data_IF_944890823676
#
_entry.id   IF_944890823676
#
_cell.length_a   1.000
_cell.length_b   1.000
_cell.length_c   1.000
_cell.angle_alpha   90.00
_cell.angle_beta   90.00
_cell.angle_gamma   90.00
#
_symmetry.space_group_name_H-M   'P 1'
#
loop_
_entity.id
_entity.type
_entity.pdbx_description
1 polymer ?
#
# COMPACT_ATOMS: atom_id res chain seq x y z
N UNK A 1 32.59 -4.26 30.45
CA UNK A 1 31.76 -3.91 30.42
C UNK A 1 30.96 -3.81 29.40
N UNK A 2 29.84 -4.68 29.75
CA UNK A 2 29.00 -5.65 28.95
C UNK A 2 27.67 -4.40 28.67
N UNK A 3 27.86 -3.63 27.33
CA UNK A 3 26.85 -2.99 26.92
C UNK A 3 25.75 -4.08 26.13
N UNK A 4 24.83 -4.10 26.95
CA UNK A 4 23.52 -4.97 26.95
C UNK A 4 23.01 -4.07 25.81
N UNK A 5 22.76 -4.11 24.81
CA UNK A 5 22.04 -3.89 23.58
C UNK A 5 20.34 -3.93 24.22
N UNK A 6 19.92 -2.95 24.65
CA UNK A 6 18.48 -2.87 25.07
C UNK A 6 17.27 -3.60 23.85
N UNK A 7 17.21 -4.73 24.37
CA UNK A 7 16.10 -5.38 23.81
C UNK A 7 14.99 -4.41 23.42
N UNK A 8 14.56 -4.87 22.10
CA UNK A 8 13.54 -3.83 21.27
C UNK A 8 12.02 -4.39 21.98
N UNK A 9 11.22 -3.50 22.81
CA UNK A 9 10.21 -3.80 23.12
C UNK A 9 9.15 -3.93 21.56
N UNK A 10 8.50 -5.69 21.76
CA UNK A 10 7.47 -6.00 21.14
C UNK A 10 6.45 -4.81 20.68
N UNK A 11 6.06 -3.59 21.23
CA UNK A 11 5.37 -2.59 21.21
C UNK A 11 6.16 -1.66 20.35
N UNK A 12 7.09 -1.43 20.60
CA UNK A 12 7.74 -0.31 19.19
C UNK A 12 8.32 -1.36 18.42
N UNK A 13 7.87 -2.50 17.77
CA UNK A 13 8.51 -3.01 16.82
C UNK A 13 6.77 -3.33 15.92
N UNK A 14 5.55 -3.60 16.54
CA UNK A 14 4.42 -3.24 16.09
C UNK A 14 4.19 -1.70 15.70
N UNK A 15 4.81 -0.75 16.14
CA UNK A 15 4.65 0.47 15.95
C UNK A 15 5.66 1.09 14.84
N UNK A 16 7.02 0.45 14.55
CA UNK A 16 7.30 0.48 13.41
C UNK A 16 6.87 -0.36 12.34
N UNK A 17 6.47 -1.43 12.07
CA UNK A 17 5.61 -1.99 11.33
C UNK A 17 4.18 -1.04 10.85
N UNK A 18 3.72 -0.61 11.56
CA UNK A 18 2.28 -0.03 11.19
C UNK A 18 2.90 1.58 10.48
N UNK A 19 3.95 2.06 11.00
CA UNK A 19 4.21 2.80 10.99
C UNK A 19 4.57 3.12 9.18
N UNK A 20 5.89 2.08 8.83
CA UNK A 20 5.99 1.36 7.53
C UNK A 20 5.05 1.28 6.54
N UNK A 21 3.82 0.44 6.93
CA UNK A 21 2.61 0.11 6.34
C UNK A 21 1.94 1.93 5.67
N UNK A 22 2.06 2.67 6.76
CA UNK A 22 1.11 4.04 6.39
C UNK A 22 2.44 4.79 5.67
N UNK A 23 3.87 4.82 5.86
CA UNK A 23 4.76 5.54 4.79
C UNK A 23 4.31 4.78 3.17
N UNK A 24 4.36 3.08 3.07
CA UNK A 24 4.00 3.03 1.94
C UNK A 24 2.37 3.15 1.32
N UNK A 25 1.81 3.32 2.30
CA UNK A 25 0.52 3.83 1.33
C UNK A 25 0.13 5.73 0.96
N UNK A 26 1.01 6.62 2.35
CA UNK A 26 1.45 7.91 1.57
C UNK A 26 1.84 7.88 0.07
N UNK A 27 2.80 6.99 0.45
CA UNK A 27 3.83 7.30 -1.39
C UNK A 27 2.88 6.42 -2.05
N UNK A 28 2.39 5.63 -2.33
CA UNK A 28 0.79 5.25 -3.50
C UNK A 28 0.36 6.34 -3.55
N UNK A 29 -0.36 7.62 -2.44
CA UNK A 29 -1.13 7.96 -2.48
C UNK A 29 -0.40 9.43 -3.39
N UNK A 30 0.77 9.64 -3.15
CA UNK A 30 1.55 10.67 -3.80
C UNK A 30 1.78 10.47 -5.31
N UNK A 31 1.65 9.21 -5.62
CA UNK A 31 2.27 8.46 -6.87
C UNK A 31 1.43 8.64 -7.50
N UNK A 32 -0.07 8.58 -7.23
CA UNK A 32 -1.38 8.61 -7.85
C UNK A 32 -1.70 10.22 -7.75
N UNK A 33 -2.02 10.45 -6.90
CA UNK A 33 -1.82 11.89 -7.45
C UNK A 33 -1.08 12.94 -8.15
N UNK A 34 0.19 12.65 -8.48
CA UNK A 34 1.41 12.94 -9.19
C UNK A 34 0.73 12.75 -10.65
N UNK A 35 0.36 11.20 -10.88
CA UNK A 35 -0.15 10.63 -12.06
C UNK A 35 -1.70 11.37 -12.45
N UNK A 36 -2.24 11.43 -11.72
CA UNK A 36 -3.54 12.26 -11.65
C UNK A 36 -3.76 13.92 -11.86
N UNK A 37 -2.19 14.67 -11.67
CA UNK A 37 -2.10 15.77 -12.00
C UNK A 37 -1.39 15.91 -13.55
N UNK A 38 -0.61 15.03 -13.87
CA UNK A 38 0.04 14.09 -15.24
C UNK A 38 -0.77 13.95 -16.24
N UNK A 39 -2.29 13.38 -16.00
CA UNK A 39 -3.23 12.98 -16.69
C UNK A 39 -4.19 13.99 -16.94
N UNK A 40 -4.58 14.11 -18.57
CA UNK A 40 -5.71 14.88 -19.13
C UNK A 40 -7.22 15.08 -17.93
N UNK A 41 -7.45 16.03 -17.96
CA UNK A 41 -8.84 16.23 -17.17
C UNK A 41 -9.99 15.66 -17.74
N UNK A 42 -9.86 14.69 -18.79
CA UNK A 42 -10.78 14.79 -19.96
C UNK A 42 -11.44 13.12 -20.16
N UNK A 43 -10.02 12.53 -19.08
CA UNK A 43 -9.73 11.18 -18.94
C UNK A 43 -10.22 10.66 -17.37
N UNK A 44 -11.33 9.82 -17.34
CA UNK A 44 -11.75 9.04 -16.63
C UNK A 44 -10.99 9.26 -14.86
N UNK A 45 -11.06 9.69 -14.13
CA UNK A 45 -10.40 9.80 -12.81
C UNK A 45 -9.75 8.27 -12.45
N UNK A 46 -8.95 8.21 -11.72
CA UNK A 46 -8.13 6.71 -11.19
C UNK A 46 -9.12 6.25 -10.69
N UNK A 47 -10.47 6.44 -9.81
CA UNK A 47 -11.44 6.06 -9.14
C UNK A 47 -12.31 5.09 -10.22
N UNK A 48 -12.73 5.68 -11.53
CA UNK A 48 -13.66 5.04 -12.19
C UNK A 48 -12.79 4.11 -12.64
N UNK A 49 -11.64 3.62 -13.05
CA UNK A 49 -10.95 2.67 -12.69
C UNK A 49 -11.50 0.92 -12.23
N UNK A 50 -11.90 1.45 -10.68
CA UNK A 50 -12.30 0.73 -9.90
C UNK A 50 -13.81 0.58 -9.74
N UNK A 51 -14.94 1.55 -10.70
CA UNK A 51 -15.88 1.15 -10.95
C UNK A 51 -16.53 1.38 -9.97
N UNK A 52 -16.12 2.71 -8.98
CA UNK A 52 -16.77 3.13 -7.90
C UNK A 52 -16.14 4.52 -8.52
N UNK A 53 -17.58 5.41 -7.74
CA UNK A 53 -16.76 6.87 -7.48
C UNK A 53 -16.41 6.72 -5.45
N UNK A 54 -15.54 6.77 -5.41
CA UNK A 54 -14.50 6.49 -4.30
C UNK A 54 -13.51 7.71 -4.26
N UNK A 55 -13.16 8.18 -3.12
CA UNK A 55 -12.44 9.17 -3.45
C UNK A 55 -10.88 7.97 -3.11
N UNK A 56 -9.98 8.70 -3.39
CA UNK A 56 -8.88 7.68 -3.58
C UNK A 56 -8.40 7.45 -2.17
N UNK A 57 -7.79 8.03 -1.41
CA UNK A 57 -7.56 8.14 -0.10
C UNK A 57 -8.38 6.82 0.75
N UNK A 58 -9.79 6.42 0.29
CA UNK A 58 -10.66 5.90 1.23
C UNK A 58 -10.12 4.50 0.03
N UNK A 59 -9.92 4.33 -0.99
CA UNK A 59 -9.61 2.42 -1.50
C UNK A 59 -8.39 2.27 -1.33
N UNK A 60 -7.41 3.42 -0.61
CA UNK A 60 -5.77 3.19 -0.92
C UNK A 60 -6.10 2.87 0.99
N UNK A 61 -6.18 3.54 1.83
CA UNK A 61 -5.99 2.91 2.68
C UNK A 61 -7.44 2.37 3.60
N UNK A 62 -8.60 2.08 2.78
CA UNK A 62 -9.74 1.27 3.05
C UNK A 62 -9.18 -0.14 2.84
N UNK A 63 -8.62 0.26 1.51
CA UNK A 63 -9.16 -1.31 0.58
C UNK A 63 -7.53 -1.96 0.71
N UNK A 64 -6.68 -1.47 -0.25
CA UNK A 64 -5.22 -1.78 -0.43
C UNK A 64 -4.42 -1.85 0.77
N UNK A 65 -3.98 -1.00 1.70
CA UNK A 65 -3.97 -1.56 3.17
C UNK A 65 -4.17 -2.65 3.97
N UNK A 66 -5.50 -3.06 3.88
CA UNK A 66 -5.90 -3.95 4.39
C UNK A 66 -5.62 -5.11 3.40
N UNK A 67 -5.57 -5.12 2.45
CA UNK A 67 -5.06 -6.84 1.34
C UNK A 67 -3.07 -6.74 1.41
N UNK A 68 -2.49 -5.15 1.57
CA UNK A 68 -1.27 -5.74 1.86
C UNK A 68 -0.78 -6.19 2.98
N UNK A 69 -1.87 -5.91 4.44
CA UNK A 69 -1.99 -6.49 5.75
C UNK A 69 -2.57 -7.90 5.77
N UNK A 70 -3.18 -8.33 4.88
CA UNK A 70 -3.36 -9.69 4.35
C UNK A 70 -2.26 -10.32 3.87
N UNK A 71 -1.98 -9.94 2.86
CA UNK A 71 -0.55 -10.22 2.45
C UNK A 71 0.70 -10.59 2.89
N UNK A 72 0.86 -9.89 3.85
CA UNK A 72 1.95 -10.30 4.96
C UNK A 72 1.52 -11.38 6.12
N UNK A 73 0.05 -11.40 6.86
CA UNK A 73 -0.53 -12.70 7.26
C UNK A 73 -0.47 -14.10 6.28
N UNK A 74 -0.65 -14.14 5.45
CA UNK A 74 -0.02 -15.15 4.65
C UNK A 74 1.00 -15.10 4.12
N UNK A 75 1.93 -14.20 3.57
CA UNK A 75 3.49 -14.57 3.93
C UNK A 75 3.97 -15.14 5.51
N UNK A 76 3.44 -14.55 6.53
CA UNK A 76 3.87 -15.50 7.87
C UNK A 76 3.85 -16.67 8.42
N UNK A 77 2.86 -17.52 7.08
CA UNK A 77 2.69 -18.77 7.26
C UNK A 77 3.54 -19.73 6.49
N UNK A 78 4.20 -19.10 5.49
CA UNK A 78 5.27 -19.40 4.56
C UNK A 78 6.67 -19.16 4.90
N UNK A 79 7.47 -20.52 4.60
CA UNK A 79 8.70 -20.40 4.63
C UNK A 79 9.67 -19.04 4.40
N UNK A 80 10.59 -18.34 4.60
CA UNK A 80 11.47 -17.47 4.16
C UNK A 80 11.24 -17.11 2.93
N UNK A 81 10.43 -16.88 2.10
CA UNK A 81 10.51 -16.74 0.37
C UNK A 81 11.46 -15.74 0.16
N UNK A 82 11.96 -16.09 -1.05
CA UNK A 82 12.74 -14.79 -2.06
C UNK A 82 11.58 -13.76 -2.27
N UNK A 83 12.60 -12.67 -2.68
CA UNK A 83 11.69 -11.21 -3.22
C UNK A 83 10.72 -11.71 -4.52
N UNK A 84 11.26 -12.19 -5.48
CA UNK A 84 9.91 -12.60 -6.42
C UNK A 84 9.29 -14.00 -6.19
N UNK A 85 8.64 -14.10 -4.84
CA UNK A 85 7.78 -14.87 -4.33
C UNK A 85 7.02 -13.98 -3.33
N UNK A 86 7.41 -13.06 -2.76
CA UNK A 86 7.46 -12.56 -2.30
C UNK A 86 6.14 -11.21 -3.11
N UNK A 87 7.08 -10.98 -3.68
CA UNK A 87 6.08 -9.83 -5.23
C UNK A 87 4.91 -10.59 -5.80
N UNK A 88 5.20 -11.95 -6.07
CA UNK A 88 3.61 -13.02 -6.37
C UNK A 88 2.74 -13.04 -5.48
N UNK A 89 3.22 -13.10 -4.16
CA UNK A 89 1.96 -12.92 -3.67
C UNK A 89 1.42 -11.76 -2.73
N UNK A 90 1.83 -10.90 -3.09
CA UNK A 90 1.49 -9.38 -3.25
C UNK A 90 0.51 -9.10 -4.19
N UNK A 91 1.35 -9.88 -5.69
CA UNK A 91 0.86 -9.43 -6.64
C UNK A 91 -0.43 -9.93 -6.50
N UNK A 92 -0.86 -11.62 -6.11
CA UNK A 92 -1.99 -12.03 -6.38
C UNK A 92 -3.26 -12.06 -5.45
N UNK A 93 -2.82 -11.54 -4.19
CA UNK A 93 -3.14 -11.00 -3.34
C UNK A 93 -4.48 -9.59 -3.58
N UNK A 94 -3.62 -8.47 -3.94
CA UNK A 94 -3.56 -7.62 -4.73
C UNK A 94 -5.04 -7.39 -5.46
N UNK A 95 -4.76 -8.73 -6.72
CA UNK A 95 -5.47 -9.02 -8.02
C UNK A 95 -6.55 -9.35 -7.26
N UNK A 96 -6.36 -10.26 -6.37
CA UNK A 96 -8.13 -11.27 -6.32
C UNK A 96 -8.59 -9.97 -4.84
N UNK A 97 -8.34 -9.36 -4.11
CA UNK A 97 -8.75 -8.71 -3.32
C UNK A 97 -9.66 -7.42 -3.53
N UNK A 98 -8.86 -7.16 -5.70
CA UNK A 98 -9.52 -5.60 -5.82
C UNK A 98 -10.27 -6.45 -6.64
N UNK A 99 -10.37 -7.62 -6.98
CA UNK A 99 -11.33 -8.09 -8.01
C UNK A 99 -12.69 -8.28 -7.44
N UNK A 100 -12.35 -8.78 -6.18
CA UNK A 100 -13.62 -9.32 -5.57
C UNK A 100 -14.00 -8.58 -4.53
N UNK A 101 -13.98 -7.22 -3.50
CA UNK A 101 -13.88 -6.66 -2.50
C UNK A 101 -14.31 -5.73 -2.87
N UNK A 102 -14.18 -4.54 -4.23
CA UNK A 102 -14.15 -3.23 -4.30
C UNK A 102 -15.84 -2.54 -4.75
N UNK A 103 -16.49 -4.27 -5.25
CA UNK A 103 -17.97 -3.90 -5.47
C UNK A 103 -18.10 -3.12 -6.60
N UNK A 104 -17.12 -2.86 -7.50
CA UNK A 104 -17.45 -2.10 -8.85
C UNK A 104 -18.20 -2.99 -9.61
N UNK A 105 -18.47 -2.29 -11.45
CA UNK A 105 -18.90 -3.16 -11.82
C UNK A 105 -18.21 -3.71 -12.74
N UNK A 106 -18.97 -5.43 -12.70
CA UNK A 106 -18.19 -6.67 -13.03
C UNK A 106 -17.74 -6.72 -14.61
N UNK A 107 -18.17 -5.78 -15.66
CA UNK A 107 -17.52 -5.04 -17.02
C UNK A 107 -16.08 -4.93 -16.76
N UNK A 108 -16.09 -4.23 -15.70
CA UNK A 108 -14.23 -4.10 -15.41
C UNK A 108 -13.45 -4.47 -14.59
N UNK A 109 -14.10 -5.80 -13.80
CA UNK A 109 -12.67 -6.66 -13.14
C UNK A 109 -11.93 -6.41 -13.40
N UNK A 110 -11.20 -7.06 -14.48
CA UNK A 110 -9.96 -7.11 -15.18
C UNK A 110 -9.33 -6.05 -14.54
N UNK A 111 -9.53 -4.85 -14.86
CA UNK A 111 -9.04 -3.53 -15.03
C UNK A 111 -8.70 -3.65 -13.31
N UNK A 112 -10.25 -3.18 -12.59
CA UNK A 112 -9.43 -3.22 -10.98
C UNK A 112 -8.70 -4.27 -10.23
N UNK A 113 -8.29 -5.71 -10.99
CA UNK A 113 -7.51 -6.53 -10.45
C UNK A 113 -6.28 -5.81 -10.93
N UNK A 114 -5.93 -5.60 -12.22
CA UNK A 114 -4.86 -5.19 -12.54
C UNK A 114 -4.29 -3.80 -11.28
N UNK A 115 -5.46 -2.98 -11.60
CA UNK A 115 -4.91 -1.57 -10.39
C UNK A 115 -4.40 -2.01 -8.95
N UNK A 116 -5.93 -3.29 -8.29
CA UNK A 116 -5.05 -4.13 -6.90
C UNK A 116 -3.66 -4.35 -7.07
N UNK A 117 -3.16 -5.32 -8.20
CA UNK A 117 -1.98 -5.96 -8.29
C UNK A 117 -1.07 -4.38 -8.49
N UNK A 118 -0.83 -3.84 -9.41
CA UNK A 118 -0.14 -2.95 -9.13
C UNK A 118 -0.14 -1.79 -7.82
N UNK A 119 -1.04 -1.83 -7.31
CA UNK A 119 -0.99 -0.94 -6.34
C UNK A 119 -0.08 -1.50 -4.80
N UNK A 120 -0.47 -3.08 -4.94
CA UNK A 120 0.23 -4.03 -3.69
C UNK A 120 1.47 -4.35 -4.78
N UNK A 121 1.92 -4.08 -5.47
CA UNK A 121 3.61 -4.19 -5.55
C UNK A 121 3.92 -2.88 -5.35
N UNK A 122 3.70 -1.72 -5.14
CA UNK A 122 4.02 -0.56 -4.62
C UNK A 122 4.27 -0.41 -3.59
N UNK A 123 2.98 -1.12 -2.37
CA UNK A 123 2.88 -1.11 -1.26
C UNK A 123 4.11 -1.98 -0.48
N UNK A 124 4.60 -3.15 -1.84
CA UNK A 124 5.54 -4.26 -1.43
C UNK A 124 7.38 -3.09 -1.26
N UNK A 125 6.91 -2.69 -2.65
CA UNK A 125 7.86 -1.98 -2.76
C UNK A 125 8.59 -0.22 -1.82
N UNK A 126 7.27 0.05 -1.35
CA UNK A 126 7.58 1.35 -0.13
C UNK A 126 8.06 0.48 1.16
N UNK A 127 7.51 -0.49 0.97
CA UNK A 127 8.09 -1.90 2.48
C UNK A 127 9.27 -2.17 2.81
N UNK A 128 9.66 -1.98 1.73
CA UNK A 128 11.21 -2.36 1.07
C UNK A 128 12.57 -0.92 1.29
N UNK A 129 11.32 0.17 0.56
CA UNK A 129 12.39 1.50 0.53
C UNK A 129 12.56 1.76 2.04
N UNK A 130 11.22 1.35 2.72
CA UNK A 130 11.22 2.74 3.97
C UNK A 130 11.84 1.76 5.20
N UNK A 131 12.89 2.60 5.84
CA UNK A 131 13.41 1.77 7.01
C UNK A 131 12.75 2.35 8.20
N UNK A 132 12.88 1.56 9.55
CA UNK A 132 12.55 2.00 11.11
C UNK A 132 13.52 3.31 11.39
N UNK A 133 14.95 3.71 10.73
CA UNK A 133 15.48 4.79 11.47
C UNK A 133 15.73 5.80 10.62
N UNK A 134 14.95 5.27 9.54
CA UNK A 134 14.73 6.83 8.65
C UNK A 134 13.68 7.88 9.31
N UNK A 135 14.09 9.19 9.07
CA UNK A 135 12.95 10.33 9.25
C UNK A 135 11.80 10.20 8.18
N UNK A 136 12.34 10.10 6.79
CA UNK A 136 11.53 9.65 5.71
C UNK A 136 10.22 8.90 5.89
N UNK A 137 10.04 7.86 6.97
CA UNK A 137 9.14 6.80 7.23
C UNK A 137 7.85 7.85 7.87
N UNK A 138 8.15 8.12 9.05
CA UNK A 138 7.20 9.04 9.74
C UNK A 138 6.95 10.06 8.66
N UNK A 139 7.51 10.96 7.88
CA UNK A 139 7.28 11.98 7.11
C UNK A 139 6.38 11.46 5.91
N UNK A 140 6.52 10.27 5.01
CA UNK A 140 5.49 9.53 4.39
C UNK A 140 4.23 9.25 4.54
N UNK A 141 4.56 8.64 6.10
CA UNK A 141 3.39 8.32 7.23
C UNK A 141 2.64 9.46 7.31
N UNK A 142 3.22 10.95 7.77
CA UNK A 142 1.75 11.45 8.26
C UNK A 142 1.88 12.78 6.86
N UNK A 143 2.92 13.22 7.11
CA UNK A 143 3.29 14.65 6.65
C UNK A 143 2.52 14.40 4.58
N UNK A 144 2.82 13.92 4.16
CA UNK A 144 2.68 13.35 2.67
C UNK A 144 1.11 13.06 2.32
N UNK A 145 0.30 12.11 3.23
CA UNK A 145 -1.21 11.94 2.79
C UNK A 145 -2.14 13.58 3.44
N UNK A 146 -1.36 14.40 4.31
CA UNK A 146 -2.39 15.63 4.42
C UNK A 146 -2.01 16.46 2.97
N UNK A 147 -0.60 16.59 2.82
CA UNK A 147 -0.20 17.65 1.31
C UNK A 147 -1.09 17.06 0.91
N UNK A 148 -0.93 15.40 0.01
CA UNK A 148 -1.75 15.10 -0.79
C UNK A 148 -3.67 15.21 -0.58
N UNK A 149 -3.88 15.60 0.35
CA UNK A 149 -5.86 15.84 1.03
C UNK A 149 -5.85 17.40 0.49
N UNK A 150 -4.94 18.16 0.76
CA UNK A 150 -5.01 20.09 0.47
C UNK A 150 -4.75 20.19 -0.75
N UNK A 151 -4.49 19.11 -1.77
CA UNK A 151 -4.40 19.72 -3.20
C UNK A 151 -5.74 18.85 -3.66
#
# INVERSE_FOLDING_TARGET
MNSEIPRRSGRMDMGFYALNKLASAGIVVLLLSLLGWIWPSSADRASEWLGLYLPQEHWIYGYALTASLAADAILSFLPSLQKGKQAAVYGAVGFLFFALFTGGNPDQIWLRAAAGLLTLLLFLWGKHNFSSYSLATPFFALAVPLLCWLI
#
